data_IF_747051056313
#
_entry.id   IF_747051056313
#
_cell.length_a   1.000
_cell.length_b   1.000
_cell.length_c   1.000
_cell.angle_alpha   90.00
_cell.angle_beta   90.00
_cell.angle_gamma   90.00
#
_symmetry.space_group_name_H-M   'P 1'
#
loop_
_entity.id
_entity.type
_entity.pdbx_description
1 polymer ?
#
# COMPACT_ATOMS: atom_id res chain seq x y z
N UNK A 1 -9.25 -31.86 -27.13
CA UNK A 1 -8.19 -32.16 -26.10
C UNK A 1 -7.83 -30.82 -25.23
N UNK A 2 -8.25 -30.93 -24.45
CA UNK A 2 -8.10 -29.56 -23.67
C UNK A 2 -6.48 -29.69 -23.27
N UNK A 3 -5.97 -28.95 -23.60
CA UNK A 3 -4.47 -28.69 -23.12
C UNK A 3 -4.20 -28.50 -21.29
N UNK A 4 -3.70 -29.52 -20.96
CA UNK A 4 -3.00 -29.62 -19.45
C UNK A 4 -2.39 -28.53 -19.07
N UNK A 5 -2.89 -27.52 -18.43
CA UNK A 5 -2.48 -26.75 -17.83
C UNK A 5 -1.12 -26.78 -16.93
N UNK A 6 0.09 -26.67 -17.32
CA UNK A 6 1.19 -27.10 -16.80
C UNK A 6 1.04 -26.19 -15.45
N UNK A 7 1.49 -26.88 -14.36
CA UNK A 7 2.00 -26.96 -12.41
C UNK A 7 2.86 -25.82 -12.87
N UNK A 8 1.81 -24.23 -12.20
CA UNK A 8 2.95 -22.98 -11.90
C UNK A 8 4.01 -23.44 -11.11
N UNK A 9 5.15 -22.73 -11.07
CA UNK A 9 6.61 -23.08 -10.63
C UNK A 9 5.89 -22.67 -8.71
N UNK A 10 6.25 -23.91 -7.82
CA UNK A 10 5.90 -23.43 -6.40
C UNK A 10 6.79 -22.54 -5.81
N UNK A 11 5.76 -21.48 -5.31
CA UNK A 11 6.52 -20.64 -4.90
C UNK A 11 7.57 -20.68 -3.31
N UNK A 12 9.03 -20.54 -4.00
CA UNK A 12 9.40 -21.40 -2.50
C UNK A 12 9.00 -19.85 -0.85
N UNK A 13 8.67 -20.24 0.53
CA UNK A 13 8.76 -19.98 1.03
C UNK A 13 9.77 -20.19 2.49
N UNK A 14 10.70 -18.87 2.82
CA UNK A 14 11.20 -18.59 3.62
C UNK A 14 10.82 -17.95 5.25
N UNK A 15 11.10 -18.73 6.14
CA UNK A 15 10.43 -17.98 7.55
C UNK A 15 12.11 -17.68 7.71
N UNK A 16 12.34 -16.42 8.05
CA UNK A 16 14.00 -15.79 7.94
C UNK A 16 14.14 -15.32 9.67
N UNK A 17 14.59 -15.78 10.74
CA UNK A 17 14.78 -15.80 11.87
C UNK A 17 15.26 -13.95 12.71
N UNK A 18 16.29 -13.73 11.16
CA UNK A 18 16.63 -12.25 12.12
C UNK A 18 15.58 -11.02 11.54
N UNK A 19 14.73 -11.64 10.95
CA UNK A 19 13.01 -10.55 10.40
C UNK A 19 12.33 -10.52 12.01
N UNK A 20 11.94 -11.80 12.82
CA UNK A 20 11.81 -11.79 13.84
C UNK A 20 12.57 -10.91 14.74
N UNK A 21 13.23 -10.82 15.32
CA UNK A 21 14.19 -10.13 15.78
C UNK A 21 14.49 -8.80 15.81
N UNK A 22 14.32 -8.63 14.75
CA UNK A 22 13.94 -7.03 14.24
C UNK A 22 12.32 -6.19 14.77
N UNK A 23 11.41 -7.25 15.02
CA UNK A 23 10.15 -6.82 15.70
C UNK A 23 10.36 -6.84 17.35
N UNK A 24 11.52 -7.80 17.49
CA UNK A 24 11.50 -7.70 18.92
C UNK A 24 12.28 -6.39 19.56
N UNK A 25 13.42 -6.28 19.52
CA UNK A 25 14.10 -5.17 19.27
C UNK A 25 13.53 -3.98 19.07
N UNK A 26 12.22 -3.50 18.19
CA UNK A 26 11.52 -2.42 18.59
C UNK A 26 10.51 -2.47 19.06
N UNK A 27 10.08 -3.62 19.73
CA UNK A 27 8.98 -3.73 21.25
C UNK A 27 7.58 -4.29 19.98
N UNK A 28 7.56 -4.50 18.86
CA UNK A 28 6.47 -4.54 18.39
C UNK A 28 5.97 -5.80 17.71
N UNK A 29 4.54 -5.99 17.68
CA UNK A 29 3.83 -7.04 16.69
C UNK A 29 3.82 -7.15 15.72
N UNK A 30 3.76 -8.02 14.52
CA UNK A 30 3.75 -7.61 13.58
C UNK A 30 3.57 -9.08 12.61
N UNK A 31 4.04 -8.69 11.18
CA UNK A 31 4.37 -9.21 10.04
C UNK A 31 5.29 -8.68 8.93
N UNK A 32 5.88 -9.29 8.46
CA UNK A 32 6.62 -8.60 6.93
C UNK A 32 6.59 -10.21 5.64
N UNK A 33 5.92 -9.57 4.80
CA UNK A 33 6.11 -10.17 3.55
C UNK A 33 7.07 -9.54 2.62
N UNK A 34 8.03 -10.30 1.90
CA UNK A 34 9.42 -9.77 0.61
C UNK A 34 8.87 -10.96 -0.09
N UNK A 35 8.94 -10.45 -1.12
CA UNK A 35 8.76 -11.41 -2.40
C UNK A 35 9.85 -11.14 -3.49
N UNK A 36 10.71 -11.52 -3.93
CA UNK A 36 11.90 -11.92 -4.99
C UNK A 36 10.98 -12.59 -6.06
N UNK A 37 10.44 -11.73 -7.22
CA UNK A 37 10.20 -12.35 -8.69
C UNK A 37 11.51 -12.97 -9.59
N UNK A 38 12.59 -13.07 -9.13
CA UNK A 38 14.02 -13.48 -9.78
C UNK A 38 13.69 -14.98 -9.76
N UNK A 39 13.90 -14.93 -8.44
CA UNK A 39 13.96 -15.91 -7.41
C UNK A 39 12.49 -17.50 -7.39
N UNK A 40 11.51 -16.29 -7.45
CA UNK A 40 10.29 -16.61 -7.39
C UNK A 40 10.11 -17.67 -5.54
N UNK A 41 10.61 -16.57 -4.72
CA UNK A 41 11.04 -16.66 -3.48
C UNK A 41 10.17 -15.67 -2.68
N UNK A 42 9.50 -16.12 -1.55
CA UNK A 42 9.06 -15.55 -0.92
C UNK A 42 10.23 -15.40 1.09
N UNK A 43 10.39 -14.16 1.71
CA UNK A 43 10.98 -13.99 2.61
C UNK A 43 10.15 -13.50 3.52
N UNK A 44 9.73 -14.39 4.61
CA UNK A 44 8.74 -13.92 5.45
C UNK A 44 8.88 -13.47 7.34
N UNK A 45 8.40 -13.14 8.23
CA UNK A 45 7.83 -13.13 9.61
C UNK A 45 6.62 -13.08 10.04
N UNK A 46 6.11 -14.07 10.53
CA UNK A 46 4.84 -14.44 11.22
C UNK A 46 3.75 -14.86 9.81
N UNK A 47 3.77 -15.88 9.38
CA UNK A 47 3.49 -16.19 7.96
C UNK A 47 1.65 -16.35 8.28
N UNK A 48 1.20 -16.54 9.39
CA UNK A 48 -0.35 -16.63 9.32
C UNK A 48 -0.88 -14.98 9.59
N UNK A 49 0.05 -14.16 10.23
CA UNK A 49 -0.21 -12.58 10.10
C UNK A 49 -0.53 -12.19 8.54
N UNK A 50 0.41 -12.72 7.50
CA UNK A 50 0.62 -12.61 6.38
C UNK A 50 -0.71 -13.02 5.33
N UNK A 51 -1.35 -14.10 6.07
CA UNK A 51 -2.54 -14.27 5.08
C UNK A 51 -3.83 -13.74 5.97
N UNK A 52 -3.42 -12.82 7.36
CA UNK A 52 -4.93 -12.33 8.28
C UNK A 52 -5.38 -11.07 7.17
N UNK A 53 -6.43 -10.52 6.87
CA UNK A 53 -7.14 -9.80 6.48
C UNK A 53 -6.88 -8.30 7.58
N UNK A 54 -6.83 -7.09 6.71
CA UNK A 54 -7.09 -5.97 7.20
C UNK A 54 -7.04 -4.99 6.68
N UNK A 55 -7.79 -3.81 7.20
CA UNK A 55 -8.28 -2.69 6.48
C UNK A 55 -6.85 -2.19 6.01
N UNK A 56 -6.89 -2.14 5.15
CA UNK A 56 -5.59 -0.66 4.02
C UNK A 56 -5.77 0.47 4.87
N UNK A 57 -6.48 1.13 5.51
CA UNK A 57 -5.93 2.44 5.55
C UNK A 57 -5.59 3.16 4.64
N UNK A 58 -4.72 4.04 5.17
CA UNK A 58 -3.77 4.88 4.12
C UNK A 58 -3.18 4.19 2.78
N UNK A 59 -3.13 2.47 2.39
CA UNK A 59 -2.44 2.64 1.65
C UNK A 59 -3.09 2.07 0.31
N UNK A 60 -4.55 2.23 0.80
CA UNK A 60 -5.46 2.15 -1.12
C UNK A 60 -5.40 3.93 -1.33
N UNK A 61 -4.41 4.85 -0.34
CA UNK A 61 -4.28 5.75 -1.54
C UNK A 61 -3.56 5.61 -3.18
N UNK A 62 -2.93 4.80 -3.08
CA UNK A 62 -2.35 3.99 -4.04
C UNK A 62 -3.32 3.64 -5.24
N UNK A 63 -4.40 2.95 -5.18
CA UNK A 63 -5.44 2.42 -5.71
C UNK A 63 -5.96 3.69 -6.16
N UNK A 64 -6.66 4.42 -5.00
CA UNK A 64 -7.56 5.77 -5.10
C UNK A 64 -6.88 6.40 -6.04
N UNK A 65 -5.70 7.16 -6.32
CA UNK A 65 -4.91 7.36 -7.42
C UNK A 65 -5.00 7.19 -8.58
N UNK A 66 -5.17 5.75 -8.91
CA UNK A 66 -5.19 5.28 -9.83
C UNK A 66 -6.43 5.30 -10.62
N UNK A 67 -7.27 5.27 -9.61
CA UNK A 67 -9.05 5.20 -10.38
C UNK A 67 -9.39 6.57 -10.35
N UNK A 68 -8.74 7.69 -9.69
CA UNK A 68 -9.14 9.44 -9.74
C UNK A 68 -8.38 9.73 -11.30
N UNK A 69 -7.70 9.55 -11.68
CA UNK A 69 -6.93 10.02 -12.69
C UNK A 69 -7.07 9.09 -13.99
N UNK A 70 -7.44 7.93 -13.60
CA UNK A 70 -8.18 7.36 -14.91
C UNK A 70 -9.68 7.47 -14.85
N UNK A 71 -10.78 7.82 -14.26
CA UNK A 71 -11.32 8.29 -13.99
C UNK A 71 -11.68 10.35 -14.26
N UNK A 72 -10.60 10.28 -14.92
CA UNK A 72 -10.35 11.80 -15.21
C UNK A 72 -10.97 12.89 -14.30
N UNK A 73 -11.00 12.59 -12.66
CA UNK A 73 -11.76 13.65 -11.64
C UNK A 73 -10.98 14.23 -11.36
N UNK A 74 -9.64 14.39 -11.92
CA UNK A 74 -8.33 15.55 -11.77
C UNK A 74 -7.56 14.94 -13.03
N UNK A 75 -7.40 16.04 -13.52
CA UNK A 75 -6.36 15.87 -14.98
C UNK A 75 -5.15 15.18 -14.86
N UNK A 76 -4.57 15.46 -13.61
CA UNK A 76 -2.77 14.90 -13.31
C UNK A 76 -2.92 15.36 -11.55
N UNK A 77 -1.95 14.86 -11.70
CA UNK A 77 -1.11 14.96 -10.00
C UNK A 77 -0.92 16.69 -9.21
N UNK A 78 -0.81 17.38 -10.02
CA UNK A 78 -0.59 19.18 -9.65
C UNK A 78 -1.30 19.84 -10.19
N UNK A 79 -2.96 19.59 -9.85
CA UNK A 79 -4.11 19.80 -9.72
C UNK A 79 -3.68 20.17 -7.75
N UNK A 80 -4.42 21.55 -7.39
CA UNK A 80 -4.53 21.31 -6.45
C UNK A 80 -5.99 21.97 -5.64
N UNK A 81 -6.82 21.07 -4.45
CA UNK A 81 -7.27 21.39 -3.80
C UNK A 81 -7.08 22.49 -2.04
N UNK A 82 -8.20 23.46 -2.28
CA UNK A 82 -7.82 24.53 -1.44
C UNK A 82 -8.04 23.83 -0.09
N UNK A 83 -7.64 24.01 0.90
CA UNK A 83 -7.63 23.64 2.60
C UNK A 83 -9.22 24.41 3.01
N UNK A 84 -10.25 23.56 3.19
CA UNK A 84 -10.78 24.38 4.05
C UNK A 84 -11.03 25.17 5.29
N UNK A 85 -9.86 25.12 5.86
CA UNK A 85 -9.70 26.29 7.30
C UNK A 85 -9.72 25.58 8.27
N UNK A 86 -10.24 24.09 8.40
CA UNK A 86 -10.70 23.46 9.61
C UNK A 86 -9.27 22.43 10.25
N UNK A 87 -8.75 23.04 11.11
CA UNK A 87 -7.62 22.52 11.93
C UNK A 87 -7.72 21.10 11.78
N UNK A 88 -6.51 20.17 11.61
CA UNK A 88 -6.76 18.95 11.74
C UNK A 88 -5.17 18.29 12.36
N UNK A 89 -5.23 17.26 13.41
CA UNK A 89 -3.92 16.75 14.01
C UNK A 89 -2.87 16.78 13.55
N UNK A 90 -2.72 16.30 12.41
CA UNK A 90 -1.26 16.44 11.52
C UNK A 90 -0.96 17.59 10.68
N UNK A 91 -0.22 18.42 10.79
CA UNK A 91 -0.03 19.60 10.75
C UNK A 91 -0.19 19.84 9.21
N UNK A 92 0.90 18.76 8.47
CA UNK A 92 0.41 18.41 6.90
C UNK A 92 -0.48 18.35 6.34
N UNK A 93 -1.43 18.33 7.26
CA UNK A 93 -2.94 18.39 6.25
C UNK A 93 -3.87 19.88 6.52
N UNK A 94 -3.17 20.68 7.22
CA UNK A 94 -4.03 21.51 7.31
C UNK A 94 -3.08 22.95 6.34
N UNK A 95 -3.40 22.96 4.83
CA UNK A 95 -2.59 23.89 3.68
C UNK A 95 -3.45 22.90 2.28
N UNK A 96 -3.00 23.90 1.76
CA UNK A 96 -3.98 23.63 0.24
C UNK A 96 -3.00 22.50 -0.87
N UNK A 97 -3.18 21.84 -0.87
CA UNK A 97 -2.48 20.38 -1.43
C UNK A 97 -2.74 19.99 -2.97
N UNK A 98 -1.34 18.98 -3.47
CA UNK A 98 -1.71 18.50 -5.10
C UNK A 98 -1.43 16.79 -4.50
N UNK A 99 -1.90 16.30 -5.58
CA UNK A 99 -2.24 14.46 -4.84
C UNK A 99 -0.52 13.98 -4.74
N UNK A 100 0.67 14.60 -4.98
CA UNK A 100 1.98 14.23 -4.40
C UNK A 100 2.24 14.36 -3.22
N UNK A 101 2.10 15.89 -2.92
CA UNK A 101 1.79 16.64 -1.73
C UNK A 101 1.08 15.66 -0.22
N UNK A 102 -0.38 15.31 -0.91
CA UNK A 102 -1.49 15.03 -0.23
C UNK A 102 -0.98 13.22 -0.31
N UNK A 103 -0.11 12.57 -1.22
CA UNK A 103 -0.19 11.16 -1.20
C UNK A 103 1.25 11.20 -0.09
N UNK A 104 2.27 11.97 -0.03
CA UNK A 104 3.27 12.13 1.04
C UNK A 104 2.97 12.32 2.64
N UNK A 105 2.30 13.35 2.64
CA UNK A 105 1.63 13.76 3.87
C UNK A 105 0.20 12.66 4.62
N UNK A 106 0.04 11.89 3.42
CA UNK A 106 -1.27 10.86 3.49
C UNK A 106 -2.47 11.47 4.10
N UNK A 107 -2.46 12.69 3.20
CA UNK A 107 -3.71 13.62 4.17
C UNK A 107 -4.74 12.98 3.63
N UNK A 108 -5.92 12.40 4.11
CA UNK A 108 -7.25 11.97 4.67
C UNK A 108 -8.14 12.57 3.82
N UNK A 109 -8.47 14.19 4.16
CA UNK A 109 -9.60 15.04 3.43
C UNK A 109 -9.00 14.93 1.70
N UNK A 110 -8.16 15.08 1.50
CA UNK A 110 -7.85 15.33 -0.31
C UNK A 110 -8.24 14.06 -0.69
N UNK A 111 -8.11 12.66 -0.40
CA UNK A 111 -8.53 11.48 -0.67
C UNK A 111 -9.78 10.93 -0.71
N UNK A 112 -10.86 12.30 -0.01
CA UNK A 112 -12.19 11.49 0.69
C UNK A 112 -12.76 12.62 -0.47
N UNK A 113 -12.14 13.73 -1.48
CA UNK A 113 -12.58 14.61 -2.23
C UNK A 113 -12.62 13.94 -3.44
N UNK A 114 -11.99 13.26 -3.91
CA UNK A 114 -11.57 12.12 -4.64
C UNK A 114 -12.40 10.97 -4.77
N UNK A 115 -12.38 10.42 -3.84
CA UNK A 115 -13.79 9.34 -3.63
C UNK A 115 -14.85 10.00 -4.04
N UNK A 116 -15.58 10.86 -3.60
CA UNK A 116 -16.72 11.60 -3.29
C UNK A 116 -16.48 11.96 -4.99
N UNK A 117 -16.04 12.29 -5.58
CA UNK A 117 -15.73 12.99 -6.99
C UNK A 117 -15.75 11.65 -8.42
N UNK A 118 -14.87 10.48 -7.61
CA UNK A 118 -15.53 8.95 -8.14
C UNK A 118 -16.73 9.08 -8.44
N UNK A 119 -17.21 8.90 -7.20
CA UNK A 119 -18.37 8.39 -6.97
C UNK A 119 -18.42 6.80 -6.55
N UNK A 120 -19.60 6.11 -6.35
CA UNK A 120 -19.64 4.66 -5.77
C UNK A 120 -19.18 3.83 -6.82
N UNK A 121 -20.04 4.07 -8.05
CA UNK A 121 -20.49 2.84 -8.74
C UNK A 121 -19.06 2.93 -9.26
N UNK A 122 -18.02 4.13 -9.67
CA UNK A 122 -17.20 3.84 -10.33
C UNK A 122 -15.87 3.83 -9.77
N UNK A 123 -16.00 4.10 -8.39
CA UNK A 123 -15.16 3.31 -6.98
C UNK A 123 -15.40 1.83 -6.96
N UNK A 124 -16.55 1.62 -7.22
CA UNK A 124 -16.56 -0.27 -7.17
C UNK A 124 -16.00 -1.03 -8.46
N UNK A 125 -16.41 -0.38 -9.29
CA UNK A 125 -16.07 -0.81 -10.37
C UNK A 125 -14.54 -0.99 -10.73
N UNK A 126 -13.56 0.14 -10.05
CA UNK A 126 -11.90 0.28 -10.07
C UNK A 126 -11.53 -0.57 -9.11
N UNK A 127 -12.19 -1.07 -7.70
CA UNK A 127 -11.58 -1.76 -6.84
C UNK A 127 -11.86 -3.48 -7.31
N UNK A 128 -13.35 -3.60 -7.91
CA UNK A 128 -12.95 -4.95 -8.65
C UNK A 128 -12.22 -5.21 -9.72
N UNK A 129 -11.94 -4.40 -10.59
CA UNK A 129 -11.22 -4.39 -12.09
C UNK A 129 -9.77 -4.53 -11.04
N UNK A 130 -9.03 -3.82 -10.35
CA UNK A 130 -8.36 -4.24 -10.09
C UNK A 130 -7.84 -5.54 -8.92
N UNK A 131 -8.59 -6.06 -8.89
CA UNK A 131 -9.12 -7.18 -7.52
C UNK A 131 -8.53 -7.21 -6.27
N UNK A 132 -8.83 -5.65 -5.89
CA UNK A 132 -8.29 -5.93 -4.49
C UNK A 132 -8.66 -5.64 -3.39
N UNK A 133 -8.12 -6.92 -2.10
CA UNK A 133 -8.52 -7.11 -1.27
C UNK A 133 -9.93 -8.47 -1.07
N UNK A 134 -11.07 -8.13 -0.88
CA UNK A 134 -12.01 -8.73 -0.72
C UNK A 134 -13.38 -8.11 -1.44
N UNK A 135 -13.10 -6.47 -1.97
CA UNK A 135 -13.10 -5.67 -2.99
C UNK A 135 -14.90 -5.25 -2.11
N UNK A 136 -14.76 -5.19 -0.82
CA UNK A 136 -16.27 -5.04 0.05
C UNK A 136 -16.17 -3.32 0.24
N UNK A 137 -16.76 -2.57 -0.32
CA UNK A 137 -16.78 -1.34 -0.30
C UNK A 137 -17.39 -0.77 0.41
N UNK A 138 -18.68 -1.45 0.70
CA UNK A 138 -19.84 -1.26 1.64
C UNK A 138 -21.07 -0.57 0.69
N UNK A 139 -21.85 0.48 1.12
CA UNK A 139 -22.98 0.77 0.65
C UNK A 139 -22.44 2.52 0.40
N UNK A 140 -22.89 3.13 -0.48
CA UNK A 140 -22.54 4.44 -1.22
C UNK A 140 -22.77 5.26 0.02
N UNK A 141 -23.13 5.32 1.08
CA UNK A 141 -22.57 6.23 2.00
C UNK A 141 -21.40 5.89 2.51
N UNK A 142 -20.70 5.47 2.20
CA UNK A 142 -19.38 5.31 3.66
C UNK A 142 -18.32 5.14 2.39
N UNK A 143 -18.83 5.68 0.74
CA UNK A 143 -17.73 6.13 -0.29
C UNK A 143 -16.19 6.98 0.48
N UNK A 144 -16.64 7.68 0.69
CA UNK A 144 -15.22 8.35 2.46
C UNK A 144 -14.89 7.96 2.89
N UNK A 145 -14.89 6.54 3.51
CA UNK A 145 -15.09 6.11 4.67
C UNK A 145 -14.26 4.22 4.38
N UNK A 146 -14.97 4.22 3.64
CA UNK A 146 -14.83 2.37 3.83
C UNK A 146 -13.13 1.49 3.82
N UNK A 147 -12.35 2.45 3.22
CA UNK A 147 -10.90 2.01 3.27
C UNK A 147 -10.39 2.60 4.92
N UNK A 148 -11.16 3.14 5.37
CA UNK A 148 -10.64 3.69 7.32
C UNK A 148 -11.17 3.19 7.76
N UNK A 149 -12.26 2.88 8.08
CA UNK A 149 -13.61 2.45 9.17
C UNK A 149 -13.91 0.74 8.39
N UNK A 150 -13.58 0.49 7.24
CA UNK A 150 -13.99 -1.00 6.79
C UNK A 150 -15.38 -1.07 5.56
N UNK A 151 -15.48 -1.38 5.03
CA UNK A 151 -15.78 -2.96 5.08
C UNK A 151 -14.47 -3.47 5.01
N UNK A 152 -13.69 -2.70 4.05
CA UNK A 152 -12.64 -3.20 3.06
C UNK A 152 -11.63 -3.56 3.26
N UNK A 153 -11.18 -4.88 3.18
CA UNK A 153 -10.15 -5.77 3.70
C UNK A 153 -8.83 -5.97 3.03
N UNK A 154 -7.61 -6.27 2.95
CA UNK A 154 -6.97 -6.71 2.49
C UNK A 154 -5.98 -7.58 2.89
N UNK A 155 -5.40 -8.62 2.98
CA UNK A 155 -4.31 -9.40 3.42
C UNK A 155 -2.49 -8.80 2.95
N UNK A 156 -1.56 -9.02 3.41
CA UNK A 156 -0.16 -8.50 3.36
C UNK A 156 0.24 -9.11 2.13
N UNK A 157 0.04 -10.95 1.52
CA UNK A 157 -0.28 -11.05 0.85
C UNK A 157 -0.89 -10.94 -0.70
N UNK A 158 -2.44 -10.44 -0.50
CA UNK A 158 -3.08 -9.69 -1.65
C UNK A 158 -2.48 -8.28 -1.84
N UNK A 159 -1.53 -7.53 -0.63
CA UNK A 159 -0.94 -6.19 -1.09
C UNK A 159 0.12 -6.52 -1.95
N UNK A 160 1.13 -7.53 -1.57
CA UNK A 160 2.01 -7.98 -2.85
C UNK A 160 1.56 -8.12 -4.24
N UNK A 161 0.26 -9.23 -4.29
CA UNK A 161 -0.16 -9.27 -5.69
C UNK A 161 -0.42 -8.11 -6.26
N UNK A 162 -1.11 -7.05 -5.72
CA UNK A 162 -1.61 -5.92 -6.03
C UNK A 162 -0.45 -4.75 -6.62
N UNK A 163 1.29 -4.94 -5.97
CA UNK A 163 1.90 -4.29 -6.21
C UNK A 163 2.47 -5.09 -7.50
N UNK A 164 2.64 -6.24 -7.73
CA UNK A 164 3.39 -6.43 -8.49
C UNK A 164 2.80 -6.28 -9.88
N UNK A 165 1.27 -6.06 -9.98
CA UNK A 165 0.56 -5.94 -11.41
C UNK A 165 0.63 -4.64 -11.64
N UNK A 166 1.10 -3.84 -10.28
CA UNK A 166 0.90 -2.13 -10.13
C UNK A 166 2.26 -1.99 -11.28
N UNK A 167 3.57 -2.99 -10.87
CA UNK A 167 4.87 -2.86 -11.09
C UNK A 167 4.99 -2.92 -12.75
N UNK A 168 3.97 -4.15 -13.09
CA UNK A 168 4.31 -5.05 -14.29
C UNK A 168 3.21 -4.07 -15.42
N UNK A 169 2.29 -2.76 -14.74
CA UNK A 169 1.19 -2.54 -15.78
C UNK A 169 0.41 -3.38 -16.04
N UNK A 170 -0.18 -4.12 -15.50
CA UNK A 170 -1.01 -5.55 -15.13
C UNK A 170 -2.37 -4.82 -14.78
N UNK A 171 -2.86 -3.56 -13.89
CA UNK A 171 -3.63 -3.68 -13.78
C UNK A 171 -4.63 -2.77 -14.92
N UNK A 172 -5.90 -2.46 -14.42
CA UNK A 172 -6.93 -1.82 -15.65
C UNK A 172 -6.85 -0.65 -15.91
N UNK A 173 -5.72 -0.03 -15.74
CA UNK A 173 -5.52 1.54 -15.57
C UNK A 173 -4.60 2.36 -16.82
N UNK A 174 -4.93 3.26 -17.42
CA UNK A 174 -3.89 3.82 -18.54
C UNK A 174 -2.68 3.51 -17.64
N UNK A 175 -1.69 3.74 -18.69
CA UNK A 175 -0.11 3.09 -18.54
C UNK A 175 0.02 4.90 -17.80
N UNK A 176 -0.10 6.05 -18.77
CA UNK A 176 -0.57 7.29 -17.94
C UNK A 176 -0.16 7.36 -16.70
N UNK A 177 -1.55 7.05 -16.19
CA UNK A 177 -2.44 6.61 -14.59
C UNK A 177 -1.39 6.19 -13.67
N UNK A 178 -0.90 4.98 -14.13
CA UNK A 178 0.21 4.33 -13.45
C UNK A 178 1.23 4.88 -13.22
N UNK A 179 2.00 5.45 -14.33
CA UNK A 179 3.19 6.28 -14.25
C UNK A 179 3.17 6.96 -13.56
N UNK A 180 2.09 7.85 -13.06
CA UNK A 180 1.85 9.35 -12.54
C UNK A 180 1.78 8.20 -11.02
N UNK A 181 0.87 7.42 -10.62
CA UNK A 181 0.92 7.11 -9.32
C UNK A 181 2.42 6.23 -8.89
N UNK A 182 3.16 5.61 -9.84
CA UNK A 182 4.51 4.77 -9.72
C UNK A 182 5.18 6.32 -9.30
N UNK A 183 5.24 7.46 -9.99
CA UNK A 183 6.23 8.36 -9.55
C UNK A 183 5.94 9.07 -8.05
N UNK A 184 4.43 9.26 -7.85
CA UNK A 184 4.09 10.10 -6.21
C UNK A 184 4.40 8.95 -5.22
N UNK A 185 4.76 7.64 -5.82
CA UNK A 185 5.14 6.38 -4.63
C UNK A 185 6.71 6.78 -4.01
N UNK A 186 7.24 7.57 -4.97
CA UNK A 186 8.85 7.57 -4.35
C UNK A 186 9.42 8.47 -2.87
N UNK A 187 9.45 7.41 -2.16
CA UNK A 187 9.81 7.69 -0.92
C UNK A 187 11.15 8.17 -0.66
N UNK A 188 12.03 7.17 -1.03
CA UNK A 188 13.64 7.24 -1.14
C UNK A 188 14.57 6.94 -2.00
N UNK A 189 15.27 7.35 -2.51
CA UNK A 189 15.91 7.10 -3.58
C UNK A 189 17.41 7.60 -3.37
N UNK A 190 17.87 6.63 -4.17
CA UNK A 190 19.67 6.90 -4.18
C UNK A 190 20.13 6.58 -5.24
N UNK A 191 21.57 6.54 -5.58
CA UNK A 191 22.24 6.31 -7.16
C UNK A 191 22.03 4.68 -6.83
N UNK A 192 22.04 4.17 -5.96
CA UNK A 192 21.83 2.63 -5.62
C UNK A 192 20.55 2.13 -5.88
N UNK A 193 19.17 2.47 -5.50
CA UNK A 193 18.07 1.97 -5.14
C UNK A 193 17.10 2.93 -5.54
N UNK A 194 15.68 2.55 -5.83
CA UNK A 194 14.62 3.65 -5.47
C UNK A 194 13.62 2.99 -4.91
N UNK A 195 12.98 3.34 -3.72
CA UNK A 195 11.83 3.01 -3.01
C UNK A 195 10.70 3.21 -3.29
N UNK A 196 9.47 3.14 -3.70
CA UNK A 196 8.36 3.23 -4.06
C UNK A 196 7.17 2.95 -2.79
N UNK A 197 7.00 3.10 -2.20
CA UNK A 197 5.83 2.68 -1.37
C UNK A 197 4.56 3.82 -0.55
N UNK A 198 4.25 3.56 0.26
CA UNK A 198 3.21 3.95 0.86
C UNK A 198 2.89 3.35 2.58
N UNK A 199 2.83 4.55 3.49
CA UNK A 199 2.29 4.24 4.79
C UNK A 199 0.92 4.04 5.22
N UNK A 200 0.30 3.13 5.99
CA UNK A 200 -1.37 2.99 6.28
C UNK A 200 -1.24 2.82 7.83
N UNK A 201 -2.48 3.33 8.81
CA UNK A 201 -2.78 3.59 9.97
C UNK A 201 -4.20 3.29 10.27
N UNK A 202 -4.75 2.04 10.06
CA UNK A 202 -5.99 2.27 10.71
C UNK A 202 -5.96 2.18 12.73
N UNK A 203 -6.56 3.90 12.93
CA UNK A 203 -6.53 4.20 13.88
C UNK A 203 -7.89 4.03 14.83
N UNK A 204 -9.37 3.41 13.70
CA UNK A 204 -10.11 3.31 14.18
C UNK A 204 -10.10 1.03 14.58
N UNK A 205 -8.78 0.22 13.95
CA UNK A 205 -9.28 -1.05 14.36
C UNK A 205 -8.40 -0.96 15.92
N UNK A 206 -9.25 -2.42 16.19
CA UNK A 206 -8.74 -2.75 17.41
C UNK A 206 -7.94 -4.16 17.45
N UNK A 207 -6.76 -4.25 17.80
CA UNK A 207 -6.17 -3.40 17.68
C UNK A 207 -5.48 -2.94 16.53
N UNK A 208 -5.22 -1.12 16.78
CA UNK A 208 -4.52 -0.41 15.76
C UNK A 208 -3.67 -1.17 14.55
N UNK A 209 -4.15 -0.82 13.71
CA UNK A 209 -2.50 -1.25 12.98
C UNK A 209 -2.22 -0.32 11.98
N UNK A 210 -0.50 -1.13 11.73
CA UNK A 210 0.25 0.11 11.06
C UNK A 210 0.92 -0.86 9.36
N UNK A 211 0.81 -0.24 8.41
CA UNK A 211 1.50 -0.78 7.19
C UNK A 211 2.29 0.53 6.86
N UNK A 212 3.53 -0.70 6.18
CA UNK A 212 4.34 0.27 5.17
C UNK A 212 4.16 -1.02 3.97
N UNK A 213 4.06 -0.77 2.62
CA UNK A 213 3.58 -1.45 1.86
C UNK A 213 4.43 -0.87 0.30
N UNK A 214 5.15 -1.56 0.03
CA UNK A 214 5.82 -1.00 -1.63
C UNK A 214 7.02 -1.89 -2.25
N UNK A 215 7.49 -1.35 -2.85
CA UNK A 215 8.43 -2.63 -3.30
C UNK A 215 10.07 -1.38 -3.78
N UNK A 216 11.09 -2.30 -3.75
CA UNK A 216 12.37 -1.85 -4.00
C UNK A 216 12.91 -2.37 -5.10
N UNK A 217 13.32 -1.23 -6.14
CA UNK A 217 13.94 -1.37 -7.54
C UNK A 217 16.13 -1.09 -7.05
N UNK A 218 16.19 -2.16 -7.73
CA UNK A 218 17.50 -1.95 -7.31
C UNK A 218 18.48 -2.87 -8.55
N UNK A 219 19.44 -2.38 -9.29
CA UNK A 219 20.40 -3.35 -9.92
C UNK A 219 19.51 -3.85 -10.95
N UNK A 220 18.43 -3.63 -12.03
CA UNK A 220 16.93 -3.83 -12.40
C UNK A 220 16.65 -5.36 -11.91
N UNK A 221 16.66 -4.85 -10.17
CA UNK A 221 15.67 -6.07 -10.04
C UNK A 221 14.38 -5.49 -8.83
N UNK A 222 13.91 -6.16 -8.66
CA UNK A 222 12.20 -5.51 -7.82
C UNK A 222 12.30 -6.68 -6.71
N UNK A 223 12.15 -6.15 -5.71
CA UNK A 223 11.42 -6.73 -4.14
C UNK A 223 10.17 -5.81 -3.52
N UNK A 224 9.43 -6.62 -3.98
CA UNK A 224 7.92 -6.46 -3.37
C UNK A 224 7.94 -7.11 -2.02
N UNK A 225 7.27 -5.62 -0.87
CA UNK A 225 7.17 -5.89 0.50
C UNK A 225 5.46 -5.49 0.87
N UNK A 226 5.12 -5.80 2.12
CA UNK A 226 4.18 -5.60 2.81
C UNK A 226 4.61 -5.75 4.00
N UNK A 227 4.68 -5.04 4.92
CA UNK A 227 4.98 -4.77 6.57
C UNK A 227 3.85 -4.39 7.29
N UNK A 228 3.28 -5.23 8.07
CA UNK A 228 1.41 -5.23 8.93
C UNK A 228 2.14 -5.23 10.40
N UNK A 229 1.48 -4.02 11.18
CA UNK A 229 2.50 -4.02 12.66
C UNK A 229 0.56 -3.81 13.52
N UNK A 230 0.78 -3.65 14.53
CA UNK A 230 0.25 -4.08 15.59
C UNK A 230 0.45 -2.54 16.05
N UNK A 231 -0.26 -1.62 16.17
CA UNK A 231 0.06 -0.23 16.61
C UNK A 231 -0.45 0.40 17.82
N UNK A 232 0.10 0.00 19.45
CA UNK A 232 -0.85 0.03 19.90
C UNK A 232 -0.74 1.75 20.79
N UNK A 233 0.42 1.99 20.65
CA UNK A 233 1.03 3.41 20.45
C UNK A 233 1.36 4.09 19.47
N UNK A 234 0.85 5.18 19.18
CA UNK A 234 1.14 6.24 18.47
C UNK A 234 2.74 6.41 17.59
N UNK A 235 3.78 6.35 19.11
CA UNK A 235 4.69 6.53 18.94
C UNK A 235 5.46 5.52 18.15
N UNK A 236 4.66 4.05 18.13
CA UNK A 236 5.14 3.12 17.70
C UNK A 236 5.13 3.14 16.22
N UNK A 237 4.46 4.29 15.01
CA UNK A 237 4.31 4.17 13.71
C UNK A 237 5.59 4.45 12.90
N UNK A 238 6.31 5.22 13.16
CA UNK A 238 7.98 5.14 13.30
C UNK A 238 8.30 3.42 12.59
N UNK A 239 8.08 2.55 13.42
CA UNK A 239 8.54 1.26 13.23
C UNK A 239 8.50 0.50 12.11
N UNK A 240 7.20 0.83 11.51
CA UNK A 240 6.83 0.48 10.17
C UNK A 240 7.50 0.22 9.05
N UNK A 241 8.29 1.61 8.60
CA UNK A 241 9.87 1.99 7.78
C UNK A 241 10.87 1.62 8.55
N UNK A 242 11.22 1.29 10.01
CA UNK A 242 12.18 0.74 10.19
C UNK A 242 12.75 -0.46 10.26
N UNK A 243 11.18 -1.14 10.49
CA UNK A 243 11.22 -2.93 10.17
C UNK A 243 11.56 -3.33 9.16
N UNK A 244 11.22 -2.69 8.20
CA UNK A 244 10.99 -3.11 6.46
C UNK A 244 12.49 -2.77 5.90
N UNK A 245 13.39 -1.53 6.57
CA UNK A 245 14.35 -1.29 5.96
C UNK A 245 15.43 -2.12 6.64
N UNK A 246 14.86 -2.73 8.04
CA UNK A 246 16.17 -3.62 8.52
C UNK A 246 15.84 -4.89 8.02
N UNK A 247 14.83 -5.69 7.58
CA UNK A 247 15.23 -6.90 6.39
C UNK A 247 15.76 -6.52 5.47
N UNK A 248 15.23 -5.45 4.48
CA UNK A 248 15.85 -5.68 3.46
C UNK A 248 17.11 -5.45 3.78
N UNK A 249 18.28 -5.09 4.59
CA UNK A 249 19.26 -4.96 4.78
C UNK A 249 19.73 -6.50 5.61
N UNK A 250 18.88 -7.05 5.93
CA UNK A 250 19.20 -8.90 6.06
C UNK A 250 19.28 -9.11 5.22
N UNK A 251 18.40 -9.09 3.74
CA UNK A 251 18.57 -9.52 2.46
C UNK A 251 20.13 -8.93 2.07
N UNK A 252 20.72 -8.25 2.41
CA UNK A 252 21.67 -7.31 1.91
C UNK A 252 21.10 -6.26 0.30
N UNK A 253 20.08 -5.72 0.87
CA UNK A 253 19.41 -5.49 -0.53
C UNK A 253 19.58 -3.24 -0.23
N UNK A 254 19.77 -2.65 0.48
CA UNK A 254 20.30 -1.59 1.19
C UNK A 254 21.79 -1.50 1.77
#
# INVERSE_FOLDING_TARGET
>A
MIPKSQPQPVIERRVVPEFGQHFQDLKVEGSIIIYDPQKNQIYEHNPKRNQTPFSPASTFKILNSLISLDAQVIPDQDVRFTWDGIQRPFPGWNQDLNMREAFKVSAVWFYQILARRIGYERMKAGVIGANYGDRNIGDPSNIDQFWLSGPLKITPEEQIQFLQRLYLNQLPFSERSIAIVKDIMIMDQTAQYTVRAKTGWAMSANPQTGWYVGYLEQNQQVYFFATNLELPEPAQATARKAITYRCLRTLGLL
#
